data_IF_014462977281
#
_entry.id   IF_014462977281
#
_cell.length_a   1.000
_cell.length_b   1.000
_cell.length_c   1.000
_cell.angle_alpha   90.00
_cell.angle_beta   90.00
_cell.angle_gamma   90.00
#
_symmetry.space_group_name_H-M   'P 1'
#
loop_
_entity.id
_entity.type
_entity.pdbx_description
1 polymer ?
#
# COMPACT_ATOMS: atom_id res chain seq x y z
N UNK A 1 3.05 11.31 -12.92
CA UNK A 1 3.70 10.58 -11.48
C UNK A 1 2.89 9.26 -10.85
N UNK A 2 1.67 9.52 -10.62
CA UNK A 2 0.99 7.70 -10.76
C UNK A 2 1.05 6.96 -11.73
N UNK A 3 1.00 7.45 -12.73
CA UNK A 3 1.33 5.73 -13.96
C UNK A 3 2.52 5.28 -14.25
N UNK A 4 3.66 6.54 -13.49
CA UNK A 4 5.41 5.65 -13.41
C UNK A 4 5.32 5.07 -12.58
N UNK A 5 4.31 5.04 -11.31
CA UNK A 5 4.59 4.02 -10.13
C UNK A 5 5.40 4.59 -8.73
N UNK A 6 5.79 6.10 -9.39
CA UNK A 6 6.91 7.00 -8.37
C UNK A 6 5.82 7.24 -7.01
N UNK A 7 5.46 6.57 -6.47
CA UNK A 7 4.35 6.70 -4.94
C UNK A 7 5.45 7.92 -4.06
N UNK A 8 6.66 7.54 -3.66
CA UNK A 8 6.93 8.55 -2.82
C UNK A 8 7.26 10.15 -3.15
N UNK A 9 7.75 10.46 -4.47
CA UNK A 9 7.57 12.10 -4.84
C UNK A 9 6.13 11.99 -5.24
N UNK A 10 5.03 11.74 -5.51
CA UNK A 10 3.43 11.71 -5.55
C UNK A 10 3.03 11.89 -3.79
N UNK A 11 3.35 11.33 -2.97
CA UNK A 11 3.69 11.58 -1.63
C UNK A 11 3.94 12.81 -0.75
N UNK A 12 5.10 13.17 -1.39
CA UNK A 12 6.08 14.07 -0.83
C UNK A 12 5.26 15.23 -1.39
N UNK A 13 5.40 15.87 -2.91
CA UNK A 13 4.75 16.74 -3.39
C UNK A 13 3.29 16.51 -2.43
N UNK A 14 2.33 16.25 -2.52
CA UNK A 14 0.94 15.97 -1.89
C UNK A 14 1.18 16.67 -0.24
N UNK A 15 2.30 16.05 -0.23
CA UNK A 15 2.23 17.04 1.96
C UNK A 15 2.77 18.06 1.89
N UNK A 16 3.52 18.30 0.94
CA UNK A 16 3.82 20.13 0.89
C UNK A 16 2.89 20.44 0.13
N UNK A 17 1.89 20.41 -0.92
CA UNK A 17 0.89 21.22 -0.99
C UNK A 17 -0.48 21.08 -0.85
N UNK A 18 -0.64 19.75 0.35
CA UNK A 18 -2.03 20.04 1.78
C UNK A 18 -2.38 21.03 2.32
N UNK A 19 -1.58 22.14 2.69
CA UNK A 19 -2.21 22.75 3.99
C UNK A 19 -2.37 24.08 3.28
N UNK A 20 -1.53 24.57 1.63
CA UNK A 20 -2.22 25.36 0.86
C UNK A 20 -3.42 24.65 0.45
N UNK A 21 -3.40 23.50 -0.46
CA UNK A 21 -4.86 22.92 -0.72
C UNK A 21 -6.09 23.27 0.04
N UNK A 22 -5.80 22.64 1.46
CA UNK A 22 -6.80 22.54 2.56
C UNK A 22 -7.06 24.20 2.95
N UNK A 23 -6.30 25.17 2.67
CA UNK A 23 -6.81 26.65 2.74
C UNK A 23 -7.96 27.13 2.10
N UNK A 24 -7.92 26.88 0.76
CA UNK A 24 -8.61 27.33 -0.56
C UNK A 24 -9.81 26.10 -0.95
N UNK A 25 -9.95 25.04 -0.21
CA UNK A 25 -10.48 24.28 -0.39
C UNK A 25 -11.96 24.45 -0.73
N UNK A 26 -12.58 25.68 -0.49
CA UNK A 26 -13.89 26.21 0.08
C UNK A 26 -13.80 27.32 -1.17
N UNK A 27 -12.98 27.38 -1.88
CA UNK A 27 -13.06 28.88 -3.28
C UNK A 27 -13.52 27.58 -4.09
N UNK A 28 -14.65 28.13 -4.99
CA UNK A 28 -14.93 27.24 -5.87
C UNK A 28 -14.20 26.99 -6.88
N UNK A 29 -12.79 27.55 -7.20
CA UNK A 29 -12.39 27.58 -8.44
C UNK A 29 -10.94 26.77 -8.12
N UNK A 30 -10.96 26.11 -6.53
CA UNK A 30 -10.28 25.23 -6.26
C UNK A 30 -10.50 23.88 -5.42
N UNK A 31 -11.74 23.85 -5.52
CA UNK A 31 -12.54 23.13 -4.58
C UNK A 31 -12.64 21.98 -5.42
N UNK A 32 -12.95 21.93 -6.96
CA UNK A 32 -13.00 20.49 -7.92
C UNK A 32 -10.81 19.92 -7.94
N UNK A 33 -9.98 20.97 -7.45
CA UNK A 33 -8.70 20.26 -7.40
C UNK A 33 -7.94 19.64 -6.21
N UNK A 34 -8.91 20.09 -5.40
CA UNK A 34 -8.94 19.59 -3.68
C UNK A 34 -9.62 17.87 -4.08
N UNK A 35 -10.64 17.96 -4.69
CA UNK A 35 -11.63 17.09 -4.35
C UNK A 35 -10.45 15.81 -5.36
N UNK A 36 -10.32 15.95 -6.73
CA UNK A 36 -9.36 15.86 -7.63
C UNK A 36 -8.04 14.92 -6.86
N UNK A 37 -7.38 15.78 -5.90
CA UNK A 37 -6.38 15.36 -4.95
C UNK A 37 -6.51 14.34 -4.45
N UNK A 38 -7.31 14.51 -3.76
CA UNK A 38 -7.75 13.55 -2.55
C UNK A 38 -8.13 12.47 -3.11
N UNK A 39 -8.91 11.94 -4.40
CA UNK A 39 -8.72 10.40 -5.37
C UNK A 39 -7.74 10.60 -5.64
N UNK A 40 -6.96 10.95 -6.26
CA UNK A 40 -5.49 10.51 -6.41
C UNK A 40 -4.69 10.09 -5.27
N UNK A 41 -4.97 10.41 -4.10
CA UNK A 41 -4.21 10.49 -2.91
C UNK A 41 -4.42 8.72 -2.33
N UNK A 42 -5.99 8.85 -2.49
CA UNK A 42 -6.61 7.48 -2.13
C UNK A 42 -6.33 6.29 -3.14
N UNK A 43 -6.63 6.61 -4.23
CA UNK A 43 -5.54 5.48 -5.46
C UNK A 43 -4.07 5.19 -3.94
N UNK A 44 -3.33 6.46 -4.42
CA UNK A 44 -1.66 6.04 -3.66
C UNK A 44 -2.07 5.01 -2.52
N UNK A 45 -2.83 5.20 -1.73
CA UNK A 45 -2.80 4.86 -0.49
C UNK A 45 -3.37 3.28 -0.45
N UNK A 46 -4.30 2.70 -1.13
CA UNK A 46 -4.79 1.51 -1.90
C UNK A 46 -3.77 0.90 -2.54
N UNK A 47 -3.06 1.40 -3.14
CA UNK A 47 -1.95 0.88 -4.11
C UNK A 47 -0.81 0.41 -3.50
N UNK A 48 -0.65 1.14 -2.13
CA UNK A 48 0.10 1.25 -0.89
C UNK A 48 0.06 -0.05 -0.42
N UNK A 49 -1.58 -0.06 0.11
CA UNK A 49 -1.40 -1.05 0.87
C UNK A 49 -1.40 -2.76 0.33
N UNK A 50 -2.12 -2.33 -1.47
CA UNK A 50 -1.90 -4.09 -2.01
C UNK A 50 -0.42 -4.48 -1.80
N UNK A 51 0.72 -3.30 -1.97
CA UNK A 51 2.24 -3.43 -1.91
C UNK A 51 2.13 -4.51 -0.82
N UNK A 52 1.92 -3.88 0.62
CA UNK A 52 2.12 -4.29 1.69
C UNK A 52 1.80 -5.48 2.09
N UNK A 53 -0.11 -5.93 1.22
CA UNK A 53 -0.71 -7.39 1.57
C UNK A 53 0.06 -8.01 0.47
N UNK A 54 1.11 -7.94 -0.33
CA UNK A 54 1.48 -8.67 -1.18
C UNK A 54 2.71 -9.53 -0.61
N UNK A 55 2.93 -10.73 -0.65
CA UNK A 55 4.06 -11.64 -0.16
C UNK A 55 5.27 -12.04 -1.04
N UNK A 56 5.43 -11.19 -2.04
CA UNK A 56 6.42 -11.26 -3.24
C UNK A 56 7.42 -10.58 -3.17
N UNK A 57 7.37 -9.13 -2.68
CA UNK A 57 7.97 -8.10 -2.64
C UNK A 57 9.45 -7.67 -1.95
N UNK A 58 9.91 -7.14 -2.65
CA UNK A 58 11.49 -7.06 -1.69
C UNK A 58 11.43 -6.28 -0.04
N UNK A 59 12.03 -6.62 0.61
CA UNK A 59 12.38 -5.69 1.56
C UNK A 59 12.19 -4.49 2.07
N UNK A 60 12.85 -3.55 0.65
CA UNK A 60 13.23 -2.30 1.11
C UNK A 60 11.61 -1.75 0.30
N UNK A 61 10.98 -2.23 -0.69
CA UNK A 61 9.35 -1.71 -1.03
C UNK A 61 8.66 -2.14 -0.23
N UNK A 62 8.58 -3.06 0.81
CA UNK A 62 7.69 -3.01 1.71
C UNK A 62 8.27 -2.31 2.84
N UNK A 63 9.04 -1.77 3.39
CA UNK A 63 9.98 -1.00 4.24
C UNK A 63 9.28 0.65 3.41
N UNK A 64 9.36 0.83 2.74
CA UNK A 64 9.03 2.04 1.40
C UNK A 64 7.40 2.51 1.79
N UNK A 65 6.53 1.27 1.49
CA UNK A 65 5.44 1.56 1.02
C UNK A 65 4.72 1.38 2.69
N UNK A 66 5.59 1.14 3.66
CA UNK A 66 5.09 1.23 5.34
C UNK A 66 5.56 2.40 5.42
N UNK A 67 6.34 2.94 5.04
CA UNK A 67 6.72 4.37 5.44
C UNK A 67 5.67 5.48 4.89
N UNK A 68 5.38 5.57 3.34
CA UNK A 68 4.56 6.19 2.87
C UNK A 68 2.96 6.38 3.41
N UNK A 69 2.57 5.25 3.85
CA UNK A 69 1.37 5.00 4.74
C UNK A 69 1.36 5.81 5.57
N UNK A 70 1.71 5.63 6.52
CA UNK A 70 1.98 6.14 8.02
C UNK A 70 2.52 7.65 7.65
N UNK A 71 3.07 8.51 6.62
CA UNK A 71 3.18 9.45 5.75
C UNK A 71 1.76 10.13 5.50
N UNK A 72 0.93 9.28 5.47
CA UNK A 72 -0.09 10.12 4.47
C UNK A 72 -1.56 9.70 5.91
N UNK A 73 -0.94 9.43 6.98
CA UNK A 73 -1.63 9.27 8.27
C UNK A 73 -2.74 7.91 8.15
N UNK A 74 -2.39 6.82 7.93
CA UNK A 74 -3.01 5.77 7.93
C UNK A 74 -2.40 5.25 9.56
N UNK A 75 -3.40 4.19 10.13
CA UNK A 75 -2.99 4.25 11.52
C UNK A 75 -2.19 3.30 11.43
N UNK A 76 -0.99 3.26 12.23
CA UNK A 76 0.23 2.15 12.25
C UNK A 76 -0.79 0.92 12.65
N UNK A 77 -1.35 1.01 13.50
CA UNK A 77 -2.21 -0.84 14.07
C UNK A 77 -2.80 -1.67 12.89
N UNK A 78 -3.36 -0.22 11.91
CA UNK A 78 -4.03 -0.83 10.60
C UNK A 78 -2.92 -1.48 9.50
N UNK A 79 -1.84 -0.51 9.51
CA UNK A 79 -0.69 -0.99 8.32
C UNK A 79 0.15 -2.29 8.99
N UNK A 80 -0.14 -2.57 10.41
CA UNK A 80 0.84 -3.40 10.85
C UNK A 80 -0.49 -4.99 10.97
N UNK A 81 -1.72 -4.61 11.53
CA UNK A 81 -2.36 -5.46 11.09
C UNK A 81 -2.52 -6.66 9.51
N UNK A 82 -2.71 -5.32 8.56
CA UNK A 82 -2.74 -5.51 6.97
C UNK A 82 -0.94 -6.38 7.11
N UNK A 83 -0.36 -5.81 7.56
CA UNK A 83 1.47 -6.72 7.28
C UNK A 83 1.72 -7.92 8.08
N UNK A 84 0.74 -8.42 8.98
CA UNK A 84 0.84 -9.77 9.93
C UNK A 84 -0.50 -10.33 8.76
N UNK A 85 -1.55 -10.39 8.54
CA UNK A 85 -2.11 -10.83 7.31
C UNK A 85 -1.72 -11.36 6.46
N UNK A 86 -0.80 -10.46 5.70
CA UNK A 86 0.14 -11.41 5.00
C UNK A 86 0.86 -12.39 5.32
N UNK A 87 1.65 -11.74 5.97
CA UNK A 87 3.09 -13.13 6.70
C UNK A 87 2.14 -14.01 6.76
N UNK A 88 0.71 -13.98 7.64
CA UNK A 88 0.15 -15.57 7.81
C UNK A 88 -0.14 -16.30 6.50
N UNK A 89 -0.87 -15.47 5.75
CA UNK A 89 -1.40 -15.92 4.47
C UNK A 89 -0.21 -16.60 3.96
N UNK A 90 0.77 -16.04 3.63
CA UNK A 90 1.99 -16.63 2.79
C UNK A 90 2.57 -17.93 3.72
N UNK A 91 2.28 -18.04 5.00
CA UNK A 91 3.25 -19.11 5.43
C UNK A 91 2.40 -20.23 5.57
N UNK A 92 0.91 -19.91 5.02
CA UNK A 92 -0.10 -21.08 5.14
C UNK A 92 0.08 -21.70 3.68
N UNK A 93 0.09 -20.37 2.45
CA UNK A 93 0.37 -21.19 1.30
C UNK A 93 1.37 -21.90 1.13
N UNK A 94 2.57 -21.61 1.49
CA UNK A 94 3.89 -21.75 1.41
C UNK A 94 4.06 -23.77 2.08
N UNK A 95 2.90 -23.53 3.61
CA UNK A 95 2.95 -24.56 3.97
C UNK A 95 2.31 -25.90 2.99
N UNK A 96 1.05 -25.27 2.39
CA UNK A 96 0.03 -26.45 1.70
C UNK A 96 0.90 -26.58 0.42
N UNK A 97 1.60 -26.00 0.51
CA UNK A 97 2.77 -26.25 -1.08
C UNK A 97 3.62 -27.40 -0.39
N UNK A 98 4.24 -27.07 1.08
CA UNK A 98 4.97 -28.52 1.53
C UNK A 98 4.06 -29.90 1.12
N UNK A 99 2.70 -29.29 2.31
CA UNK A 99 2.06 -31.18 2.16
C UNK A 99 1.65 -31.22 1.03
N UNK A 100 1.24 -30.77 0.24
CA UNK A 100 0.60 -31.13 -1.31
C UNK A 100 2.08 -31.98 -1.99
N UNK A 101 2.91 -31.32 -2.27
CA UNK A 101 4.67 -32.18 -2.56
C UNK A 101 4.86 -33.37 -1.74
N UNK A 102 4.48 -33.46 -0.52
CA UNK A 102 4.79 -34.86 0.40
C UNK A 102 3.68 -35.54 0.02
N UNK A 103 2.68 -35.37 -0.37
CA UNK A 103 1.33 -36.30 -0.31
C UNK A 103 2.02 -36.99 -2.37
N UNK A 104 2.56 -35.80 -3.06
CA UNK A 104 2.58 -36.67 -4.46
C UNK A 104 3.68 -37.47 -4.69
N UNK A 105 4.41 -37.03 -3.40
CA UNK A 105 5.63 -38.13 -3.29
C UNK A 105 5.40 -39.69 -2.55
N UNK A 106 3.91 -39.87 -1.93
CA UNK A 106 3.92 -41.25 -1.55
C UNK A 106 2.65 -42.11 -2.65
N UNK A 107 2.69 -41.51 -3.30
CA UNK A 107 1.53 -41.78 -4.55
C UNK A 107 2.39 -42.15 -5.85
N UNK A 108 3.61 -41.88 -6.30
CA UNK A 108 4.69 -41.85 -7.36
C UNK A 108 5.55 -43.10 -6.70
N UNK A 109 5.30 -43.64 -5.56
CA UNK A 109 6.62 -45.00 -4.83
C UNK A 109 5.71 -46.17 -5.39
#
# INVERSE_FOLDING_TARGET
LVNQKNYEEAVKIFLKTRPTLLRYKDVASISNIYDETVIIMNFVEQELKKIVCGCIISSDKLSEAITLLLKLGVQSSAVYSDFLASCRRNLNDQLSTIQSQKQVSFLGA
#
